data_IF_467711196573
#
_entry.id   IF_467711196573
#
_cell.length_a   1.000
_cell.length_b   1.000
_cell.length_c   1.000
_cell.angle_alpha   90.00
_cell.angle_beta   90.00
_cell.angle_gamma   90.00
#
_symmetry.space_group_name_H-M   'P 1'
#
loop_
_entity.id
_entity.type
_entity.pdbx_description
1 polymer ?
#
# COMPACT_ATOMS: atom_id res chain seq x y z
N UNK A 1 18.53 -7.80 -5.54
CA UNK A 1 17.36 -7.05 -5.37
C UNK A 1 16.54 -7.55 -3.72
N UNK A 2 16.24 -6.36 -3.28
CA UNK A 2 15.56 -5.94 -2.04
C UNK A 2 14.38 -5.17 -2.38
N UNK A 3 12.81 -6.00 -1.71
CA UNK A 3 11.87 -5.49 -1.58
C UNK A 3 11.23 -5.10 0.00
N UNK A 4 10.71 -3.84 -0.46
CA UNK A 4 10.33 -3.39 1.09
C UNK A 4 9.44 -2.63 0.68
N UNK A 5 8.27 -2.99 1.43
CA UNK A 5 6.60 -2.81 0.97
C UNK A 5 5.95 -1.52 2.24
N UNK A 6 5.84 -0.01 1.92
CA UNK A 6 5.54 0.88 2.52
C UNK A 6 4.79 2.11 2.19
N UNK A 7 3.41 1.23 3.34
CA UNK A 7 3.10 0.57 4.31
C UNK A 7 2.97 -0.57 3.81
N UNK A 8 3.84 -1.71 4.97
CA UNK A 8 3.73 -2.91 4.63
C UNK A 8 3.00 -3.75 4.17
N UNK A 9 2.14 -4.75 3.52
CA UNK A 9 0.92 -5.28 3.10
C UNK A 9 1.35 -6.98 3.67
N UNK A 10 0.64 -7.70 4.28
CA UNK A 10 -0.60 -7.01 5.32
C UNK A 10 -0.64 -6.17 6.47
N UNK A 11 0.82 -6.19 6.85
CA UNK A 11 0.75 -5.53 8.46
C UNK A 11 0.19 -3.94 8.31
N UNK A 12 0.02 -3.14 7.43
CA UNK A 12 0.14 -2.02 7.87
C UNK A 12 1.04 -1.00 8.49
N UNK A 13 2.47 -1.59 9.10
CA UNK A 13 3.45 -1.22 9.50
C UNK A 13 4.35 0.01 8.77
N UNK A 14 4.57 1.00 8.89
CA UNK A 14 5.65 1.56 8.12
C UNK A 14 6.89 1.37 9.11
N UNK A 15 8.09 1.27 7.95
CA UNK A 15 9.40 1.33 7.97
C UNK A 15 10.15 2.87 8.37
N UNK A 16 10.41 3.01 9.34
CA UNK A 16 11.12 4.66 9.67
C UNK A 16 11.92 4.63 8.22
N UNK A 17 12.08 6.21 7.90
CA UNK A 17 13.19 6.08 7.23
C UNK A 17 14.27 6.23 7.13
N UNK A 18 14.71 6.54 8.87
CA UNK A 18 16.44 6.56 9.05
C UNK A 18 16.62 4.57 8.64
N UNK A 19 15.66 3.68 8.96
CA UNK A 19 15.82 2.31 8.40
C UNK A 19 15.68 2.11 6.78
N UNK A 20 15.09 2.37 6.35
CA UNK A 20 14.95 2.38 4.52
C UNK A 20 16.22 3.31 4.21
N UNK A 21 16.98 4.59 4.99
CA UNK A 21 18.07 4.89 4.21
C UNK A 21 19.51 3.80 5.07
N UNK A 22 19.35 3.34 5.78
CA UNK A 22 20.54 2.10 6.20
C UNK A 22 20.61 0.73 5.21
N UNK A 23 18.96 0.74 5.00
CA UNK A 23 18.82 -0.65 4.16
C UNK A 23 19.72 -0.55 2.82
N UNK A 24 19.03 1.19 2.31
CA UNK A 24 19.67 1.72 1.24
C UNK A 24 20.60 1.11 0.88
N UNK A 25 21.97 2.00 1.99
CA UNK A 25 23.26 2.13 1.97
C UNK A 25 23.77 0.64 2.14
N UNK A 26 23.25 -0.37 2.59
CA UNK A 26 23.50 -1.52 2.66
C UNK A 26 23.18 -2.22 1.30
N UNK A 27 22.41 -1.65 0.70
CA UNK A 27 21.98 -2.67 -0.94
C UNK A 27 23.42 -1.43 -2.15
N UNK A 28 23.89 -0.11 -1.69
CA UNK A 28 24.72 0.02 -2.23
C UNK A 28 25.91 -0.29 -1.75
N UNK A 29 26.57 -0.64 -1.22
CA UNK A 29 27.83 -2.06 -0.61
C UNK A 29 27.83 -3.06 -1.43
N UNK A 30 26.62 -3.78 -1.59
CA UNK A 30 26.87 -5.01 -2.38
C UNK A 30 26.38 -4.64 -3.84
N UNK A 31 25.93 -3.74 -4.48
CA UNK A 31 25.83 -3.64 -5.63
C UNK A 31 24.39 -4.27 -5.72
N UNK A 32 23.59 -3.98 -4.75
CA UNK A 32 21.56 -4.37 -5.08
C UNK A 32 21.34 -3.28 -4.89
N UNK A 33 19.93 -3.45 -5.91
CA UNK A 33 18.74 -2.74 -5.92
C UNK A 33 17.63 -2.62 -4.89
N UNK A 34 17.57 -1.59 -4.22
CA UNK A 34 16.22 -1.45 -2.76
C UNK A 34 15.07 -1.00 -3.82
N UNK A 35 13.81 -1.70 -3.98
CA UNK A 35 12.96 -1.48 -4.42
C UNK A 35 11.66 -1.33 -3.12
N UNK A 36 10.77 0.11 -2.99
CA UNK A 36 10.04 0.16 -1.85
C UNK A 36 8.86 0.50 -2.64
N UNK A 37 7.78 -0.26 -2.42
CA UNK A 37 6.73 -0.28 -3.11
C UNK A 37 6.05 0.39 -1.81
N UNK A 38 5.43 2.04 -2.70
CA UNK A 38 4.83 2.71 -2.15
C UNK A 38 3.41 2.97 -2.22
N UNK A 39 2.73 2.04 -3.25
CA UNK A 39 1.41 2.18 -3.43
C UNK A 39 0.47 2.50 -2.40
N UNK A 40 0.46 2.22 -0.98
CA UNK A 40 -0.57 2.60 -0.21
C UNK A 40 0.03 3.77 0.66
N UNK A 41 1.29 4.37 0.10
CA UNK A 41 1.70 5.34 0.90
C UNK A 41 0.73 6.81 1.10
N UNK A 42 0.17 7.09 0.00
CA UNK A 42 -0.23 8.33 -0.66
C UNK A 42 -1.46 8.38 0.46
N UNK A 43 -2.15 7.39 0.80
CA UNK A 43 -3.18 7.12 2.24
C UNK A 43 -3.31 8.06 2.88
N UNK A 44 -1.63 8.03 3.34
CA UNK A 44 -1.21 9.09 4.50
C UNK A 44 -1.18 10.25 4.47
N UNK A 45 -1.65 11.25 5.48
CA UNK A 45 -1.56 12.62 5.37
C UNK A 45 -0.29 13.12 5.62
N UNK A 46 1.02 12.54 6.22
CA UNK A 46 2.01 12.86 6.74
C UNK A 46 3.27 12.08 5.21
N UNK A 47 2.80 11.34 4.35
CA UNK A 47 3.12 10.73 3.29
C UNK A 47 4.35 11.30 2.79
N UNK A 48 4.23 12.74 2.57
CA UNK A 48 6.17 13.47 1.99
C UNK A 48 6.93 13.34 2.61
N UNK A 49 6.70 13.26 4.40
CA UNK A 49 7.77 12.98 5.20
C UNK A 49 8.17 11.52 5.72
N UNK A 50 7.66 10.51 4.85
CA UNK A 50 7.67 9.37 5.44
C UNK A 50 7.91 8.68 3.46
N UNK A 51 7.97 9.02 2.54
CA UNK A 51 8.22 8.82 1.78
C UNK A 51 9.85 8.30 1.31
N UNK A 52 10.44 7.81 0.36
CA UNK A 52 11.46 7.01 -0.06
C UNK A 52 12.24 8.09 -0.75
N UNK A 53 11.42 8.93 -1.27
CA UNK A 53 11.44 10.49 -2.42
C UNK A 53 12.96 11.12 -1.93
N UNK A 54 13.32 11.61 -0.63
CA UNK A 54 14.05 12.05 -0.21
C UNK A 54 15.75 11.10 0.08
N UNK A 55 16.01 9.96 -1.04
CA UNK A 55 16.68 9.06 -0.96
C UNK A 55 17.02 9.22 -2.52
N UNK A 56 16.09 9.60 -3.61
CA UNK A 56 16.38 9.57 -4.85
C UNK A 56 17.82 10.02 -5.46
N UNK A 57 18.96 10.49 -4.92
CA UNK A 57 20.02 11.27 -5.86
C UNK A 57 20.87 9.51 -5.85
N UNK A 58 20.30 8.34 -4.77
CA UNK A 58 20.83 6.84 -5.16
C UNK A 58 20.66 6.53 -5.92
N UNK A 59 21.30 5.72 -7.25
CA UNK A 59 21.10 4.93 -8.38
C UNK A 59 20.62 3.62 -8.46
N UNK A 60 20.66 3.22 -6.09
CA UNK A 60 20.30 1.78 -6.32
C UNK A 60 19.11 2.03 -5.79
N UNK A 61 18.05 2.87 -5.73
CA UNK A 61 16.80 3.06 -5.49
C UNK A 61 15.80 3.22 -6.87
N UNK A 62 14.62 2.03 -6.70
CA UNK A 62 13.58 2.25 -6.90
C UNK A 62 12.57 2.78 -6.20
N UNK A 63 11.54 3.67 -6.60
CA UNK A 63 9.93 3.93 -5.75
C UNK A 63 9.30 3.42 -6.89
N UNK A 64 8.06 2.56 -6.21
CA UNK A 64 6.72 1.95 -6.83
C UNK A 64 5.89 2.90 -6.60
N UNK A 65 4.84 3.44 -7.19
CA UNK A 65 3.78 4.19 -7.03
C UNK A 65 2.74 3.78 -7.93
N UNK A 66 1.45 3.66 -7.52
CA UNK A 66 0.28 3.22 -8.32
C UNK A 66 -1.03 3.81 -8.14
N UNK A 67 -1.69 4.29 -9.18
CA UNK A 67 -2.99 4.77 -9.28
C UNK A 67 -4.12 3.85 -8.82
N UNK A 68 -4.19 2.57 -8.59
CA UNK A 68 -4.88 1.46 -8.13
C UNK A 68 -5.72 1.56 -6.77
N UNK A 69 -4.84 2.30 -6.27
CA UNK A 69 -5.44 2.69 -4.69
C UNK A 69 -5.98 3.40 -4.32
N UNK A 70 -5.52 4.33 -4.44
CA UNK A 70 -5.36 6.09 -3.46
C UNK A 70 -6.94 6.59 -4.97
N UNK A 71 -6.55 6.70 -6.00
CA UNK A 71 -7.40 6.84 -7.21
C UNK A 71 -9.22 5.58 -7.39
N UNK A 72 -8.57 4.68 -6.86
CA UNK A 72 -9.76 3.57 -7.15
C UNK A 72 -9.65 2.90 -8.79
N UNK A 73 -8.38 3.42 -9.24
CA UNK A 73 -8.26 2.81 -10.54
C UNK A 73 -8.03 1.67 -10.87
N UNK A 74 -8.33 0.67 -10.52
CA UNK A 74 -7.99 -0.79 -10.20
C UNK A 74 -7.93 -1.30 -11.88
N UNK A 75 -9.01 -0.88 -12.34
CA UNK A 75 -9.68 -1.62 -14.13
C UNK A 75 -7.90 -0.79 -15.21
N UNK A 76 -7.85 0.40 -14.76
CA UNK A 76 -6.94 1.37 -16.12
C UNK A 76 -5.75 0.67 -15.60
N UNK A 77 -5.17 -0.12 -15.16
CA UNK A 77 -3.88 -0.84 -14.91
C UNK A 77 -2.71 0.82 -15.17
N UNK A 78 -2.67 1.27 -13.97
CA UNK A 78 -1.62 2.64 -14.35
C UNK A 78 -0.70 2.90 -12.80
N UNK A 79 0.05 2.58 -13.10
CA UNK A 79 1.20 3.30 -12.03
C UNK A 79 2.40 3.89 -12.98
N UNK A 80 3.51 3.92 -11.70
CA UNK A 80 5.14 4.60 -11.95
C UNK A 80 6.13 4.24 -11.01
N UNK A 81 7.24 4.79 -11.39
CA UNK A 81 8.61 4.42 -10.86
C UNK A 81 9.03 5.82 -10.77
N UNK A 82 10.16 5.99 -9.54
CA UNK A 82 10.98 7.03 -9.58
C UNK A 82 11.83 6.12 -9.29
N UNK A 83 13.26 7.02 -9.75
CA UNK A 83 15.00 5.98 -9.76
C UNK A 83 15.41 7.29 -10.63
N UNK A 84 16.99 7.50 -10.04
CA UNK A 84 17.68 8.36 -10.61
C UNK A 84 18.78 6.93 -11.62
N UNK A 85 18.69 6.08 -11.55
CA UNK A 85 19.56 5.74 -12.20
C UNK A 85 18.59 5.45 -13.95
N UNK A 86 19.01 5.92 -14.97
CA UNK A 86 18.19 6.16 -16.11
C UNK A 86 18.48 5.11 -17.05
N UNK A 87 19.42 4.47 -17.03
CA UNK A 87 19.68 3.27 -17.61
C UNK A 87 19.25 2.38 -17.21
N UNK A 88 19.00 1.98 -15.87
CA UNK A 88 17.54 0.93 -15.09
C UNK A 88 16.50 1.42 -16.15
N UNK A 89 16.25 2.54 -15.68
CA UNK A 89 14.65 2.94 -16.62
C UNK A 89 14.66 2.37 -18.13
N UNK A 90 15.50 3.05 -18.82
CA UNK A 90 15.67 2.63 -20.01
C UNK A 90 15.75 0.90 -20.63
N UNK A 91 16.25 0.43 -19.38
CA UNK A 91 16.69 -1.48 -19.55
C UNK A 91 15.19 -1.80 -19.37
N UNK A 92 14.26 -1.38 -18.46
CA UNK A 92 13.16 -1.41 -18.21
C UNK A 92 11.87 -1.13 -18.80
N UNK A 93 11.88 -0.17 -19.86
CA UNK A 93 11.19 0.06 -20.83
C UNK A 93 11.38 -0.62 -22.18
N UNK A 94 13.08 -1.40 -22.67
CA UNK A 94 13.27 -2.52 -22.95
C UNK A 94 12.52 -3.79 -23.67
N UNK A 95 12.96 -4.28 -21.74
CA UNK A 95 11.80 -4.91 -21.36
C UNK A 95 10.86 -5.40 -21.70
N UNK A 96 9.95 -4.14 -21.48
CA UNK A 96 8.24 -4.39 -21.45
C UNK A 96 7.64 -4.14 -22.32
N UNK A 97 6.46 -4.64 -22.91
CA UNK A 97 5.90 -4.13 -24.39
C UNK A 97 5.66 -2.68 -24.49
N UNK A 98 5.64 -2.91 -25.82
CA UNK A 98 4.90 -1.84 -26.41
C UNK A 98 3.37 -1.22 -26.06
N UNK A 99 3.63 0.07 -26.39
CA UNK A 99 1.99 0.58 -25.56
C UNK A 99 1.51 -0.13 -24.30
N UNK A 100 2.39 0.16 -23.73
CA UNK A 100 2.06 -0.43 -21.87
C UNK A 100 1.44 -0.02 -21.05
N UNK A 101 0.86 1.31 -21.67
CA UNK A 101 0.30 2.25 -21.02
C UNK A 101 -1.07 2.93 -22.36
N UNK A 102 -2.38 2.45 -22.28
CA UNK A 102 -3.02 2.95 -22.89
C UNK A 102 -3.31 4.80 -22.79
N UNK A 103 -3.95 5.20 -23.92
CA UNK A 103 -4.44 6.67 -24.03
C UNK A 103 -5.02 6.73 -23.37
N UNK A 104 -6.07 6.04 -22.60
CA UNK A 104 -7.39 6.02 -21.42
C UNK A 104 -7.02 6.29 -20.01
N UNK A 105 -5.92 5.68 -19.77
CA UNK A 105 -4.99 5.39 -18.84
C UNK A 105 -4.03 6.83 -18.39
N UNK A 106 -3.73 7.57 -19.40
CA UNK A 106 -2.92 8.19 -19.52
C UNK A 106 -3.92 9.85 -19.01
N UNK A 107 -5.04 9.67 -20.08
CA UNK A 107 -6.11 10.79 -19.52
C UNK A 107 -6.52 10.62 -18.17
N UNK A 108 -7.17 9.33 -17.76
CA UNK A 108 -7.29 9.11 -16.60
C UNK A 108 -6.48 9.52 -15.25
N UNK A 109 -5.21 9.09 -15.36
CA UNK A 109 -3.93 9.79 -14.56
C UNK A 109 -3.86 11.14 -14.55
N UNK A 110 -4.24 11.63 -15.61
CA UNK A 110 -3.22 13.53 -15.62
C UNK A 110 -4.83 13.98 -14.56
N UNK A 111 -6.03 13.63 -14.84
CA UNK A 111 -6.85 13.78 -14.03
C UNK A 111 -6.84 13.87 -12.88
N UNK A 112 -6.50 12.94 -12.40
CA UNK A 112 -6.60 12.20 -10.73
C UNK A 112 -5.62 13.08 -10.27
N UNK A 113 -4.61 13.24 -10.62
CA UNK A 113 -3.26 14.13 -10.07
C UNK A 113 -4.16 15.77 -9.39
N UNK A 114 -4.93 16.29 -10.61
CA UNK A 114 -5.79 17.21 -10.20
C UNK A 114 -6.76 16.86 -8.78
N UNK A 115 -7.14 15.88 -8.92
CA UNK A 115 -8.00 15.50 -7.80
C UNK A 115 -7.70 15.77 -6.34
N UNK A 116 -7.09 16.53 -5.96
CA UNK A 116 -6.94 16.97 -4.34
C UNK A 116 -7.66 17.35 -3.65
N UNK A 117 -8.93 17.46 -3.82
CA UNK A 117 -9.99 17.85 -2.86
C UNK A 117 -10.57 15.99 -2.75
N UNK A 118 -10.54 14.79 -3.71
CA UNK A 118 -10.75 14.05 -3.28
C UNK A 118 -9.40 13.12 -2.32
N UNK A 119 -8.34 13.39 -2.84
CA UNK A 119 -7.31 12.68 -1.95
C UNK A 119 -7.63 13.68 -0.59
N UNK A 120 -7.71 14.22 -0.07
CA UNK A 120 -7.94 15.11 1.03
C UNK A 120 -9.41 14.38 1.99
N UNK A 121 -10.23 14.50 1.28
CA UNK A 121 -11.45 13.65 1.37
C UNK A 121 -11.01 11.85 2.17
N UNK A 122 -10.56 11.68 1.29
CA UNK A 122 -9.90 9.95 1.36
C UNK A 122 -9.17 10.16 2.30
N UNK A 123 -8.37 10.69 2.53
CA UNK A 123 -7.25 11.00 4.16
C UNK A 123 -7.88 11.03 5.61
N UNK A 124 -8.94 11.98 5.41
CA UNK A 124 -10.27 12.56 6.88
C UNK A 124 -10.68 11.29 6.71
N UNK A 125 -11.42 10.42 5.74
CA UNK A 125 -12.23 9.22 6.19
C UNK A 125 -11.59 8.13 6.82
N UNK A 126 -10.35 7.92 6.54
CA UNK A 126 -9.73 7.10 7.21
C UNK A 126 -8.82 7.21 8.52
N UNK A 127 -8.49 8.44 8.45
CA UNK A 127 -8.06 9.20 9.59
C UNK A 127 -8.79 9.07 11.15
N UNK A 128 -10.55 9.28 10.54
CA UNK A 128 -11.80 9.33 11.24
C UNK A 128 -12.27 7.60 11.35
N UNK A 129 -12.11 6.78 10.60
CA UNK A 129 -12.81 5.67 10.13
C UNK A 129 -11.80 4.55 10.85
N UNK A 130 -10.34 4.53 11.27
CA UNK A 130 -9.78 3.75 11.12
C UNK A 130 -9.75 3.24 12.57
N UNK A 131 -9.54 4.54 13.23
CA UNK A 131 -9.50 4.25 14.64
C UNK A 131 -10.84 3.38 15.44
N UNK A 132 -12.22 4.31 14.62
CA UNK A 132 -13.47 3.47 15.56
C UNK A 132 -13.38 2.09 14.99
N UNK A 133 -12.95 1.40 13.67
CA UNK A 133 -13.11 -0.30 13.26
C UNK A 133 -12.08 -0.93 14.10
N UNK A 134 -10.74 -0.15 14.97
CA UNK A 134 -10.03 -0.75 15.18
C UNK A 134 -10.40 -1.17 16.58
N UNK A 135 -11.05 0.24 17.65
CA UNK A 135 -11.73 -0.02 18.75
C UNK A 135 -12.92 -1.00 18.64
N UNK A 136 -13.68 -1.08 17.67
CA UNK A 136 -14.70 -2.15 17.07
C UNK A 136 -14.02 -3.08 17.35
N UNK A 137 -13.36 -3.72 16.20
CA UNK A 137 -12.71 -5.34 16.89
C UNK A 137 -11.87 -5.72 17.96
N UNK A 138 -11.42 -4.73 18.72
CA UNK A 138 -10.72 -4.78 19.86
C UNK A 138 -11.84 -5.15 20.91
N UNK A 139 -13.06 -4.52 21.04
CA UNK A 139 -13.98 -5.01 21.64
C UNK A 139 -15.09 -5.89 21.65
N UNK A 140 -14.60 -6.47 19.84
CA UNK A 140 -15.29 -7.97 20.04
C UNK A 140 -13.95 -8.94 20.43
N UNK A 141 -12.90 -8.84 20.61
CA UNK A 141 -11.93 -9.77 21.97
C UNK A 141 -10.73 -10.19 20.78
N UNK A 142 -10.57 -9.71 19.45
CA UNK A 142 -10.20 -9.61 18.37
C UNK A 142 -8.38 -9.13 18.41
N UNK A 143 -7.40 -10.03 18.01
CA UNK A 143 -6.33 -8.87 18.62
C UNK A 143 -5.83 -8.31 17.05
N UNK A 144 -5.93 -7.17 17.14
CA UNK A 144 -5.63 -6.05 16.03
C UNK A 144 -4.23 -5.51 16.05
N UNK A 145 -3.55 -5.78 15.12
CA UNK A 145 -2.41 -4.81 14.62
C UNK A 145 -1.97 -4.03 14.60
N UNK A 146 -1.39 -3.19 15.59
CA UNK A 146 -1.02 -1.83 15.11
C UNK A 146 -0.41 -1.54 13.37
N UNK A 147 -0.54 -0.46 12.94
CA UNK A 147 -0.52 -0.21 11.46
C UNK A 147 -0.79 1.46 11.10
N UNK A 148 -0.68 1.49 10.21
CA UNK A 148 -1.24 2.96 9.31
C UNK A 148 -1.65 3.24 7.88
N UNK A 149 -1.64 1.94 7.27
CA UNK A 149 -2.87 1.78 6.28
C UNK A 149 -3.84 1.85 5.85
N UNK A 150 -4.29 1.92 4.73
CA UNK A 150 -6.34 2.21 4.59
C UNK A 150 -6.80 1.09 5.24
N UNK A 151 -5.95 0.03 5.73
CA UNK A 151 -6.75 -1.59 5.91
C UNK A 151 -5.97 -2.20 7.20
N UNK A 152 -6.73 -2.62 7.90
CA UNK A 152 -6.30 -3.47 9.37
C UNK A 152 -5.61 -5.18 9.23
N UNK A 153 -4.67 -5.20 9.81
CA UNK A 153 -4.46 -6.60 9.87
C UNK A 153 -5.15 -6.85 10.95
N UNK A 154 -6.16 -8.44 11.30
CA UNK A 154 -6.15 -8.83 12.64
C UNK A 154 -6.65 -9.95 13.22
N UNK A 155 -6.42 -11.32 13.88
CA UNK A 155 -6.53 -12.05 14.32
C UNK A 155 -7.70 -12.65 14.76
N UNK A 156 -8.61 -13.83 14.48
CA UNK A 156 -9.88 -14.17 15.03
C UNK A 156 -10.23 -15.90 14.68
N UNK A 157 -11.05 -16.57 14.73
CA UNK A 157 -11.56 -17.63 14.79
C UNK A 157 -10.81 -17.87 13.12
N UNK A 158 -10.68 -19.38 12.76
CA UNK A 158 -10.32 -19.46 11.44
C UNK A 158 -11.42 -19.59 10.50
N UNK A 159 -12.66 -19.63 11.50
CA UNK A 159 -14.30 -19.81 11.06
C UNK A 159 -15.01 -18.43 10.27
N UNK A 160 -14.34 -17.81 10.86
CA UNK A 160 -14.55 -16.34 10.72
C UNK A 160 -15.01 -16.21 9.32
N UNK A 161 -14.15 -15.81 8.62
CA UNK A 161 -14.21 -15.84 6.93
C UNK A 161 -15.67 -16.18 6.34
N UNK A 162 -15.74 -17.48 6.72
CA UNK A 162 -16.86 -18.50 5.86
C UNK A 162 -18.10 -18.13 6.80
N UNK A 163 -18.34 -17.80 8.32
CA UNK A 163 -19.05 -17.30 9.20
C UNK A 163 -19.80 -15.98 8.49
N UNK A 164 -18.83 -15.12 8.28
CA UNK A 164 -19.03 -13.47 7.81
C UNK A 164 -19.61 -13.70 6.31
N UNK A 165 -19.02 -14.56 5.20
CA UNK A 165 -19.58 -14.87 4.19
C UNK A 165 -21.20 -14.98 3.79
N UNK A 166 -22.20 -15.71 5.03
CA UNK A 166 -23.42 -16.13 4.91
C UNK A 166 -24.27 -14.86 5.42
N UNK A 167 -23.44 -13.85 5.92
CA UNK A 167 -24.05 -12.55 5.99
C UNK A 167 -23.77 -10.89 4.85
N UNK A 168 -22.67 -11.97 3.84
CA UNK A 168 -22.43 -11.20 2.51
C UNK A 168 -21.14 -10.31 2.76
N UNK A 169 -20.78 -10.67 4.15
CA UNK A 169 -18.87 -10.00 4.08
C UNK A 169 -17.77 -10.88 3.86
N UNK A 170 -17.05 -10.21 3.21
CA UNK A 170 -16.12 -10.86 2.86
C UNK A 170 -14.61 -10.15 3.03
N UNK A 171 -13.76 -11.29 4.52
CA UNK A 171 -12.62 -10.49 4.48
C UNK A 171 -11.95 -11.48 3.39
N UNK A 172 -10.42 -10.82 3.31
CA UNK A 172 -9.38 -11.41 3.20
C UNK A 172 -8.39 -12.19 4.24
N UNK A 173 -8.78 -13.36 3.37
CA UNK A 173 -7.35 -14.67 4.54
C UNK A 173 -6.24 -14.21 4.12
N UNK A 174 -5.27 -14.32 5.35
CA UNK A 174 -4.20 -13.83 5.23
C UNK A 174 -3.12 -15.24 5.27
N UNK A 175 -3.87 -16.09 5.08
CA UNK A 175 -2.95 -17.57 5.21
C UNK A 175 -1.88 -18.31 4.00
N UNK A 176 -2.00 -16.99 3.00
CA UNK A 176 -1.17 -17.27 2.20
C UNK A 176 0.08 -16.21 2.04
N UNK A 177 0.27 -15.66 3.87
CA UNK A 177 1.55 -15.21 3.47
C UNK A 177 2.11 -16.18 4.92
N UNK A 178 3.61 -16.35 4.66
CA UNK A 178 4.62 -16.84 5.12
C UNK A 178 4.62 -15.89 6.88
N UNK A 179 4.13 -16.86 7.53
CA UNK A 179 4.05 -16.91 8.94
C UNK A 179 2.69 -16.40 9.66
N UNK A 180 1.45 -16.20 8.81
CA UNK A 180 0.69 -16.05 9.18
C UNK A 180 -0.41 -17.44 8.52
N UNK A 181 -1.43 -18.03 9.59
CA UNK A 181 -2.03 -19.23 9.19
C UNK A 181 -3.51 -18.40 8.77
N UNK A 182 -4.25 -19.58 8.86
CA UNK A 182 -6.34 -19.17 8.64
C UNK A 182 -6.77 -18.30 10.23
N UNK A 183 -6.50 -17.87 10.60
CA UNK A 183 -6.47 -16.87 11.36
C UNK A 183 -6.84 -15.30 11.70
N UNK A 184 -5.81 -15.22 10.63
CA UNK A 184 -5.03 -13.71 10.34
C UNK A 184 -5.93 -13.41 9.00
N UNK A 185 -6.38 -12.47 8.81
CA UNK A 185 -7.36 -11.20 8.10
C UNK A 185 -7.27 -10.24 8.30
N UNK A 186 -7.36 -9.50 6.61
CA UNK A 186 -7.13 -8.16 7.13
C UNK A 186 -8.15 -7.70 6.06
N UNK A 187 -9.01 -5.94 6.84
CA UNK A 187 -10.32 -5.67 6.29
C UNK A 187 -9.46 -4.41 5.54
N UNK A 188 -10.47 -3.59 4.75
CA UNK A 188 -10.36 -1.96 4.32
C UNK A 188 -10.92 -1.08 5.36
N UNK A 189 -10.76 -0.19 5.66
CA UNK A 189 -11.09 1.24 6.39
C UNK A 189 -12.00 1.75 4.83
N UNK A 190 -13.08 1.37 5.33
CA UNK A 190 -14.26 1.67 4.63
C UNK A 190 -15.31 3.05 5.18
N UNK A 191 -16.71 3.50 4.51
CA UNK A 191 -17.11 4.33 5.54
C UNK A 191 -17.59 4.11 6.36
N UNK A 192 -18.57 4.81 7.24
CA UNK A 192 -18.85 4.38 8.41
C UNK A 192 -20.16 3.68 8.43
N UNK A 193 -20.94 3.48 7.33
CA UNK A 193 -22.34 2.65 7.67
C UNK A 193 -21.70 0.99 7.03
N UNK A 194 -20.28 1.15 5.93
CA UNK A 194 -19.32 -0.16 5.97
C UNK A 194 -19.04 -0.85 6.61
N UNK A 195 -18.22 0.31 7.70
CA UNK A 195 -17.57 -0.72 9.04
C UNK A 195 -18.40 -0.68 10.29
N UNK A 196 -19.70 -0.48 9.73
CA UNK A 196 -20.76 -1.54 10.99
C UNK A 196 -21.14 -2.42 10.66
N UNK A 197 -21.38 -2.95 9.54
CA UNK A 197 -21.65 -4.37 9.32
C UNK A 197 -20.53 -5.48 9.66
#
# INVERSE_FOLDING_TARGET
MVFLCQPNNPTGQLTPLPLVERILRRCEACGALLVVDECFLDFLPDCDALTAKALLDSKNLLILKAFTKLYGMAGVRLGYCLCANTALLEAMQAAGQPWAVSSLAQAAGLAALDETAYVAQVRELIAQQRPRLTAGLRALGLRVLDGRANYLLFQGPETLGDALRQWGVVLRSCSNYPGLDGSWYRTAVRTAPENQQ
#
